data_IF_566189092392
#
_entry.id   IF_566189092392
#
_cell.length_a   1.000
_cell.length_b   1.000
_cell.length_c   1.000
_cell.angle_alpha   90.00
_cell.angle_beta   90.00
_cell.angle_gamma   90.00
#
_symmetry.space_group_name_H-M   'P 1'
#
loop_
_entity.id
_entity.type
_entity.pdbx_description
1 polymer ?
#
# COMPACT_ATOMS: atom_id res chain seq x y z
N UNK A 1 9.04 10.99 -19.67
CA UNK A 1 8.88 11.05 -18.27
C UNK A 1 7.15 10.69 -17.89
N UNK A 2 6.27 11.90 -17.99
CA UNK A 2 5.16 11.65 -17.79
C UNK A 2 4.42 10.19 -18.71
N UNK A 3 4.25 10.14 -19.72
CA UNK A 3 4.21 8.77 -20.10
C UNK A 3 4.43 7.46 -19.88
N UNK A 4 5.45 7.30 -19.17
CA UNK A 4 5.97 6.13 -18.95
C UNK A 4 5.53 5.75 -17.16
N UNK A 5 5.21 6.81 -16.36
CA UNK A 5 4.24 6.31 -15.44
C UNK A 5 2.84 6.54 -15.66
N UNK A 6 2.30 7.47 -16.76
CA UNK A 6 0.90 6.89 -16.95
C UNK A 6 0.61 5.55 -17.16
N UNK A 7 1.65 4.83 -18.04
CA UNK A 7 1.39 3.39 -18.16
C UNK A 7 2.03 2.54 -16.78
N UNK A 8 2.64 2.66 -16.37
CA UNK A 8 2.54 1.90 -15.14
C UNK A 8 1.97 2.36 -14.08
N UNK A 9 1.33 3.19 -14.02
CA UNK A 9 -0.30 3.10 -13.40
C UNK A 9 -1.26 2.70 -14.19
N UNK A 10 -1.21 2.65 -15.47
CA UNK A 10 -2.33 1.81 -16.02
C UNK A 10 -2.32 0.44 -15.82
N UNK A 11 -0.84 -0.27 -15.90
CA UNK A 11 -0.94 -1.75 -15.35
C UNK A 11 -0.75 -2.04 -13.76
N UNK A 12 -0.14 -0.66 -13.23
CA UNK A 12 -0.76 -0.73 -11.88
C UNK A 12 -2.33 -1.17 -10.91
N UNK A 13 -3.43 -0.49 -12.19
CA UNK A 13 -4.17 -0.30 -11.94
C UNK A 13 -5.27 -1.54 -12.65
N UNK A 14 -5.01 -2.45 -13.40
CA UNK A 14 -4.85 -2.99 -14.03
C UNK A 14 -5.66 -4.55 -12.71
N UNK A 15 -6.62 -4.95 -12.86
CA UNK A 15 -7.60 -5.67 -11.71
C UNK A 15 -6.28 -7.05 -12.86
N UNK A 16 -6.11 -7.37 -13.47
CA UNK A 16 -5.66 -8.81 -13.76
C UNK A 16 -4.30 -9.11 -13.24
N UNK A 17 -3.61 -8.07 -12.61
CA UNK A 17 -2.59 -8.10 -11.76
C UNK A 17 -2.44 -8.49 -11.21
N UNK A 18 -3.68 -8.73 -10.00
CA UNK A 18 -3.09 -9.77 -8.79
C UNK A 18 -2.85 -8.90 -7.66
N UNK A 19 -2.46 -7.86 -7.45
CA UNK A 19 -2.09 -7.37 -6.14
C UNK A 19 -2.99 -6.90 -5.16
N UNK A 20 -4.01 -6.12 -6.07
CA UNK A 20 -5.43 -5.89 -5.59
C UNK A 20 -6.26 -7.10 -4.52
N UNK A 21 -6.36 -6.76 -3.27
CA UNK A 21 -7.15 -7.81 -2.61
C UNK A 21 -8.62 -6.96 -2.56
N UNK A 22 -9.79 -7.78 -2.67
CA UNK A 22 -11.14 -7.51 -2.63
C UNK A 22 -12.02 -8.41 -1.66
N UNK A 23 -12.30 -7.93 -0.45
CA UNK A 23 -12.60 -8.66 0.46
C UNK A 23 -13.99 -9.22 0.19
N UNK A 24 -14.87 -7.89 -0.79
CA UNK A 24 -16.41 -8.58 -1.31
C UNK A 24 -16.15 -9.74 -1.68
N UNK A 25 -15.60 -10.30 -2.15
CA UNK A 25 -15.44 -12.04 -2.98
C UNK A 25 -14.48 -12.74 -2.38
N UNK A 26 -13.71 -12.24 -1.13
CA UNK A 26 -12.83 -13.05 -0.62
C UNK A 26 -13.67 -14.62 0.18
N UNK A 27 -13.15 -15.58 0.28
CA UNK A 27 -13.46 -15.91 1.71
C UNK A 27 -12.79 -16.22 2.60
N UNK A 28 -13.33 -16.84 4.07
CA UNK A 28 -12.88 -16.55 5.21
C UNK A 28 -11.18 -16.91 5.58
N UNK A 29 -10.90 -17.90 4.53
CA UNK A 29 -9.21 -18.60 4.58
C UNK A 29 -9.14 -17.35 3.66
N UNK A 30 -9.02 -17.08 2.39
CA UNK A 30 -8.30 -16.39 2.01
C UNK A 30 -8.30 -14.39 2.68
N UNK A 31 -9.44 -14.33 3.50
CA UNK A 31 -8.78 -13.35 4.40
C UNK A 31 -7.74 -13.32 5.66
N UNK A 32 -8.14 -14.58 6.19
CA UNK A 32 -7.02 -15.43 7.10
C UNK A 32 -5.48 -15.73 6.68
N UNK A 33 -5.49 -15.67 5.40
CA UNK A 33 -4.10 -15.81 5.04
C UNK A 33 -3.82 -14.69 3.97
N UNK A 34 -4.42 -13.54 4.40
CA UNK A 34 -3.88 -12.47 3.67
C UNK A 34 -2.79 -11.72 4.23
N UNK A 35 -1.68 -11.47 3.07
CA UNK A 35 -0.82 -10.77 3.73
C UNK A 35 -0.14 -9.06 3.25
N UNK A 36 -0.15 -8.14 3.74
CA UNK A 36 0.29 -7.29 2.96
C UNK A 36 1.77 -6.72 2.35
N UNK A 37 2.71 -7.70 2.61
CA UNK A 37 3.41 -7.97 2.11
C UNK A 37 3.55 -8.75 1.05
N UNK A 38 2.66 -9.68 0.59
CA UNK A 38 2.60 -10.69 -0.63
C UNK A 38 1.92 -9.31 -1.91
N UNK A 39 1.02 -8.54 -1.22
CA UNK A 39 0.48 -7.66 -1.96
C UNK A 39 1.61 -6.75 -2.32
N UNK A 40 2.14 -5.86 -1.80
CA UNK A 40 3.24 -4.79 -2.03
C UNK A 40 4.38 -5.55 -2.87
N UNK A 41 4.62 -6.78 -2.60
CA UNK A 41 5.72 -7.41 -3.04
C UNK A 41 5.30 -7.77 -4.96
N UNK A 42 4.01 -8.20 -4.55
CA UNK A 42 3.46 -7.79 -6.63
C UNK A 42 3.46 -6.56 -6.64
N UNK A 43 3.01 -5.54 -6.09
CA UNK A 43 2.67 -4.01 -6.15
C UNK A 43 4.09 -3.65 -6.90
N UNK A 44 5.04 -4.00 -6.47
CA UNK A 44 6.48 -3.53 -6.95
C UNK A 44 7.03 -4.65 -8.06
N UNK A 45 6.76 -5.75 -8.18
CA UNK A 45 7.41 -6.33 -9.38
C UNK A 45 6.14 -6.00 -11.12
N UNK A 46 4.90 -5.03 -10.91
CA UNK A 46 4.27 -4.64 -11.59
C UNK A 46 4.60 -3.36 -12.35
N UNK A 47 4.73 -2.27 -11.28
CA UNK A 47 5.15 -0.71 -11.43
C UNK A 47 6.25 -0.49 -10.21
N UNK A 48 7.84 -0.73 -10.48
CA UNK A 48 8.81 -0.93 -9.58
C UNK A 48 8.83 1.07 -9.55
N UNK A 49 8.87 1.64 -10.53
CA UNK A 49 8.66 2.93 -10.89
C UNK A 49 8.09 4.05 -10.12
N UNK A 50 6.71 3.51 -9.38
CA UNK A 50 5.37 4.10 -8.96
C UNK A 50 5.95 3.59 -7.46
N UNK A 51 6.54 2.27 -7.17
CA UNK A 51 6.83 2.23 -5.71
C UNK A 51 7.91 3.30 -5.07
N UNK A 52 9.20 3.33 -6.59
CA UNK A 52 10.34 4.16 -6.01
C UNK A 52 9.23 6.19 -5.44
N UNK A 53 8.42 5.92 -6.19
CA UNK A 53 7.79 7.41 -5.90
C UNK A 53 7.61 7.58 -4.91
N UNK A 54 6.61 6.10 -4.50
CA UNK A 54 5.89 6.52 -3.52
C UNK A 54 6.57 6.49 -1.83
N UNK A 55 7.68 6.04 -2.15
CA UNK A 55 9.04 5.91 -1.20
C UNK A 55 9.91 7.14 -1.09
N UNK A 56 9.70 8.12 -2.26
CA UNK A 56 10.53 9.03 -2.52
C UNK A 56 9.55 9.87 -1.80
N UNK A 57 8.39 9.96 -2.02
CA UNK A 57 7.03 11.08 -1.27
C UNK A 57 6.54 10.84 0.15
N UNK A 58 6.64 9.87 0.54
CA UNK A 58 6.46 9.10 2.36
C UNK A 58 7.76 9.32 2.82
N UNK A 59 8.99 10.37 2.52
CA UNK A 59 9.86 10.79 3.35
C UNK A 59 11.19 9.67 3.80
N UNK A 60 10.85 8.35 3.33
CA UNK A 60 11.99 7.31 4.34
C UNK A 60 12.89 7.81 3.15
N UNK A 61 14.16 8.17 3.30
CA UNK A 61 15.26 8.42 2.48
C UNK A 61 16.52 7.16 3.42
N UNK A 62 15.79 6.49 4.64
CA UNK A 62 16.11 5.97 4.90
C UNK A 62 15.89 4.08 5.07
N UNK A 63 15.87 3.54 4.46
CA UNK A 63 16.13 2.36 4.52
C UNK A 63 15.20 1.24 5.01
N UNK A 64 13.85 1.21 4.19
CA UNK A 64 12.96 0.22 3.78
C UNK A 64 13.51 -0.51 2.87
N UNK A 65 14.58 -1.18 3.39
CA UNK A 65 14.91 -2.67 2.54
C UNK A 65 13.69 -3.36 2.92
N UNK A 66 12.70 -3.50 2.22
CA UNK A 66 12.15 -4.45 2.10
C UNK A 66 12.27 -5.59 2.66
N UNK A 67 12.78 -6.16 3.50
CA UNK A 67 13.62 -7.26 3.84
C UNK A 67 12.70 -8.48 4.78
N UNK A 68 12.13 -9.16 4.36
CA UNK A 68 11.48 -9.98 4.69
C UNK A 68 12.51 -10.65 5.77
N UNK A 69 11.97 -10.28 6.87
CA UNK A 69 12.85 -10.30 8.53
C UNK A 69 11.91 -10.04 9.17
N UNK A 70 11.08 -10.46 10.22
CA UNK A 70 10.35 -10.28 11.46
C UNK A 70 11.87 -9.96 12.90
N UNK A 71 11.60 -8.41 12.78
CA UNK A 71 12.22 -8.37 13.71
C UNK A 71 11.70 -6.68 14.31
N UNK A 72 10.55 -7.09 14.77
CA UNK A 72 9.61 -5.73 15.65
C UNK A 72 10.40 -4.30 15.32
N UNK A 73 9.40 -3.87 14.86
CA UNK A 73 9.35 -2.05 14.75
C UNK A 73 7.98 -1.94 15.49
N UNK A 74 8.38 -1.87 16.73
CA UNK A 74 7.32 -1.26 17.71
C UNK A 74 6.63 0.20 16.87
N UNK A 75 5.60 -0.38 16.54
CA UNK A 75 4.27 0.85 15.53
C UNK A 75 4.92 2.03 15.88
N UNK A 76 5.22 3.13 15.37
CA UNK A 76 5.31 4.49 15.40
C UNK A 76 3.54 4.92 16.18
N UNK A 77 3.57 5.26 17.40
CA UNK A 77 2.17 5.47 17.84
C UNK A 77 2.08 7.25 16.91
N UNK A 78 1.09 7.08 16.35
CA UNK A 78 0.72 8.53 15.57
C UNK A 78 0.36 9.54 15.80
N UNK A 79 0.84 10.48 16.18
CA UNK A 79 0.54 11.91 17.15
C UNK A 79 -0.57 12.28 16.83
N UNK A 80 -0.94 13.01 18.11
CA UNK A 80 -2.64 13.55 18.46
C UNK A 80 -2.70 14.35 17.30
N UNK A 81 -1.69 15.03 16.26
CA UNK A 81 -2.41 16.13 15.20
C UNK A 81 -2.81 14.96 14.12
N UNK A 82 -1.61 13.82 13.77
CA UNK A 82 -2.08 12.66 12.78
C UNK A 82 -3.33 11.88 13.25
N UNK A 83 -3.93 11.81 14.36
CA UNK A 83 -5.15 11.10 14.41
C UNK A 83 -6.35 11.94 14.34
N UNK A 84 -6.05 13.30 14.45
CA UNK A 84 -6.79 13.59 14.67
C UNK A 84 -7.16 14.32 12.64
N UNK A 85 -6.16 14.39 12.20
CA UNK A 85 -6.40 14.45 10.66
C UNK A 85 -7.33 13.26 9.63
N UNK A 86 -6.76 11.75 10.72
CA UNK A 86 -7.47 10.71 9.98
C UNK A 86 -8.90 10.35 10.25
N UNK A 87 -8.62 10.59 11.78
CA UNK A 87 -10.47 10.85 12.37
C UNK A 87 -11.24 11.66 11.32
N UNK A 88 -11.16 12.79 11.11
CA UNK A 88 -11.83 14.08 10.37
C UNK A 88 -11.77 13.30 8.69
N UNK A 89 -11.14 12.73 8.13
CA UNK A 89 -11.30 12.18 6.83
C UNK A 89 -11.94 11.00 7.11
N UNK A 90 -12.17 9.80 7.88
CA UNK A 90 -12.66 8.27 8.02
C UNK A 90 -13.91 9.02 8.48
N UNK A 91 -14.24 10.58 8.97
CA UNK A 91 -15.84 10.56 9.29
C UNK A 91 -16.37 11.51 8.15
N UNK A 92 -15.36 11.75 7.12
CA UNK A 92 -15.97 12.06 5.71
C UNK A 92 -16.80 11.66 4.75
N UNK A 93 -16.16 9.97 4.99
CA UNK A 93 -16.26 8.90 3.63
C UNK A 93 -17.27 7.90 4.11
N UNK A 94 -18.22 8.32 4.67
CA UNK A 94 -19.30 7.96 4.66
C UNK A 94 -20.67 7.62 3.60
N UNK A 95 -19.93 7.27 2.70
CA UNK A 95 -20.93 7.31 1.37
C UNK A 95 -21.94 6.05 1.25
N UNK A 96 -23.17 6.56 1.03
CA UNK A 96 -24.40 6.06 1.62
C UNK A 96 -24.19 4.76 0.17
#
# INVERSE_FOLDING_TARGET
MKARYCQATWDLVDTDNGWHFSALHASATQVLDFRIEDMASKMQSVAPELCDLILLVGGESRGLKWSTSDEDEEGALLDADEIEYWSHTLAQGGLQ
#
